data_IF_939073743642
#
_entry.id   IF_939073743642
#
_cell.length_a   1.000
_cell.length_b   1.000
_cell.length_c   1.000
_cell.angle_alpha   90.00
_cell.angle_beta   90.00
_cell.angle_gamma   90.00
#
_symmetry.space_group_name_H-M   'P 1'
#
loop_
_entity.id
_entity.type
_entity.pdbx_description
1 polymer ?
#
# COMPACT_ATOMS: atom_id res chain seq x y z
N UNK A 1 -40.85 28.39 24.05
CA UNK A 1 -41.55 28.79 23.47
C UNK A 1 -42.76 28.18 24.20
N UNK A 2 -42.74 26.53 24.44
CA UNK A 2 -43.87 26.04 24.75
C UNK A 2 -44.23 26.10 26.09
N UNK A 3 -43.53 26.68 27.16
CA UNK A 3 -43.76 26.66 28.17
C UNK A 3 -44.59 28.80 28.74
N UNK A 4 -44.49 29.13 27.50
CA UNK A 4 -44.99 30.16 27.01
C UNK A 4 -46.51 30.91 27.09
N UNK A 5 -46.79 29.63 26.44
CA UNK A 5 -48.21 29.28 25.84
C UNK A 5 -48.91 28.98 27.54
N UNK A 6 -50.14 29.79 27.54
CA UNK A 6 -51.44 29.47 28.17
C UNK A 6 -52.08 27.99 28.25
N UNK A 7 -51.29 26.81 28.24
CA UNK A 7 -51.80 25.85 28.57
C UNK A 7 -52.00 25.30 29.41
N UNK A 8 -52.93 24.18 30.22
CA UNK A 8 -53.09 23.65 31.11
C UNK A 8 -51.29 22.16 31.46
N UNK A 9 -51.13 22.70 32.68
CA UNK A 9 -49.72 22.12 32.90
C UNK A 9 -49.51 20.34 32.58
N UNK A 10 -50.30 19.91 32.56
CA UNK A 10 -50.45 18.34 32.15
C UNK A 10 -50.06 18.37 30.73
N UNK A 11 -50.38 19.15 29.90
CA UNK A 11 -50.42 19.27 28.06
C UNK A 11 -49.01 20.08 28.35
N UNK A 12 -48.62 20.95 29.11
CA UNK A 12 -47.06 21.64 29.03
C UNK A 12 -46.59 20.04 28.99
N UNK A 13 -46.63 19.52 30.29
CA UNK A 13 -45.44 18.25 30.04
C UNK A 13 -45.67 17.51 29.11
N UNK A 14 -46.49 16.72 28.34
CA UNK A 14 -46.69 15.98 27.28
C UNK A 14 -46.20 16.49 26.02
N UNK A 15 -46.38 17.70 25.76
CA UNK A 15 -45.53 18.84 24.94
C UNK A 15 -43.93 19.03 24.85
N UNK A 16 -43.69 18.63 26.17
CA UNK A 16 -42.12 18.83 26.57
C UNK A 16 -41.87 17.40 26.31
N UNK A 17 -42.12 16.60 26.85
CA UNK A 17 -42.36 14.90 26.58
C UNK A 17 -42.01 14.98 25.22
N UNK A 18 -42.67 14.91 24.58
CA UNK A 18 -42.67 14.65 23.13
C UNK A 18 -41.52 15.34 22.63
N UNK A 19 -41.60 17.20 22.52
CA UNK A 19 -40.47 17.42 22.14
C UNK A 19 -38.52 17.18 22.19
N UNK A 20 -38.69 16.55 23.71
CA UNK A 20 -37.68 15.74 23.79
C UNK A 20 -37.19 14.63 23.38
N UNK A 21 -37.96 13.81 22.76
CA UNK A 21 -38.32 12.30 22.36
C UNK A 21 -38.09 12.64 20.52
N UNK A 22 -38.38 14.04 19.98
CA UNK A 22 -38.44 14.30 18.79
C UNK A 22 -36.65 14.70 18.78
N UNK A 23 -36.18 15.79 19.77
CA UNK A 23 -34.60 15.90 19.89
C UNK A 23 -33.52 15.02 19.78
N UNK A 24 -33.86 13.62 20.76
CA UNK A 24 -33.65 12.59 21.06
C UNK A 24 -33.22 11.90 19.82
N UNK A 25 -34.48 11.87 19.08
CA UNK A 25 -34.73 11.16 17.80
C UNK A 25 -33.50 11.12 17.03
N UNK A 26 -33.99 12.77 16.73
CA UNK A 26 -33.00 13.15 15.63
C UNK A 26 -31.13 13.04 15.78
N UNK A 27 -31.06 13.90 17.08
CA UNK A 27 -29.82 13.33 17.76
C UNK A 27 -29.19 12.10 17.03
N UNK A 28 -29.77 11.03 17.81
CA UNK A 28 -29.88 9.91 17.55
C UNK A 28 -29.25 9.42 16.07
N UNK A 29 -30.18 9.86 14.80
CA UNK A 29 -29.87 9.57 13.92
C UNK A 29 -29.35 10.03 13.02
N UNK A 30 -28.88 11.37 13.44
CA UNK A 30 -27.86 11.97 13.02
C UNK A 30 -25.65 11.96 13.65
N UNK A 31 -26.06 10.86 14.67
CA UNK A 31 -24.80 10.21 15.28
C UNK A 31 -24.54 9.01 14.23
N UNK A 32 -25.15 8.47 13.82
CA UNK A 32 -24.94 7.03 13.44
C UNK A 32 -23.97 6.83 12.59
N UNK A 33 -23.55 7.88 11.70
CA UNK A 33 -22.54 8.06 10.78
C UNK A 33 -21.39 7.98 11.73
N UNK A 34 -21.07 9.08 12.87
CA UNK A 34 -19.74 9.13 13.70
C UNK A 34 -19.92 7.71 14.79
N UNK A 35 -20.64 7.35 15.04
CA UNK A 35 -21.08 5.45 15.78
C UNK A 35 -20.31 5.08 14.77
N UNK A 36 -20.52 4.77 14.03
CA UNK A 36 -20.33 3.66 12.72
C UNK A 36 -18.81 4.06 12.36
N UNK A 37 -18.41 5.20 12.26
CA UNK A 37 -16.72 4.91 11.79
C UNK A 37 -15.82 4.81 13.10
N UNK A 38 -16.63 5.02 14.33
CA UNK A 38 -15.77 4.70 15.54
C UNK A 38 -15.99 3.01 15.68
N UNK A 39 -16.96 2.59 15.41
CA UNK A 39 -17.07 1.09 15.41
C UNK A 39 -16.00 0.53 14.84
N UNK A 40 -16.12 0.94 13.44
CA UNK A 40 -15.29 0.21 12.06
C UNK A 40 -13.62 0.95 12.34
N UNK A 41 -13.78 2.01 13.22
CA UNK A 41 -12.18 1.73 13.74
C UNK A 41 -11.69 0.99 14.60
N UNK A 42 -12.58 1.02 15.61
CA UNK A 42 -11.75 -0.51 16.83
C UNK A 42 -12.16 -1.56 15.78
N UNK A 43 -12.88 -2.12 15.27
CA UNK A 43 -12.97 -3.21 14.63
C UNK A 43 -11.66 -3.77 13.72
N UNK A 44 -11.09 -2.39 12.57
CA UNK A 44 -9.99 -2.32 11.97
C UNK A 44 -9.03 -2.55 12.85
N UNK A 45 -8.70 -1.99 14.38
CA UNK A 45 -7.57 -2.09 15.05
C UNK A 45 -7.80 -3.72 15.64
N UNK A 46 -8.75 -4.21 15.82
CA UNK A 46 -8.98 -5.42 16.40
C UNK A 46 -8.47 -6.71 15.65
N UNK A 47 -8.75 -6.82 13.89
CA UNK A 47 -8.79 -7.32 13.46
C UNK A 47 -6.75 -7.41 12.60
N UNK A 48 -6.73 -6.02 12.88
CA UNK A 48 -5.13 -5.87 12.31
C UNK A 48 -4.95 -6.27 10.71
N UNK A 49 -6.14 -5.93 10.09
CA UNK A 49 -5.19 -5.97 8.68
C UNK A 49 -4.76 -5.58 7.79
N UNK A 50 -3.93 -4.23 8.39
CA UNK A 50 -3.33 -4.06 7.78
C UNK A 50 -2.59 -3.10 8.91
N UNK A 51 -1.15 -2.43 8.54
CA UNK A 51 -0.32 -1.39 9.62
C UNK A 51 -0.19 -0.18 8.90
N UNK A 52 0.56 0.64 9.94
CA UNK A 52 1.04 1.77 9.30
C UNK A 52 2.36 1.45 8.41
N UNK A 53 2.44 2.10 7.45
CA UNK A 53 3.30 1.75 6.38
C UNK A 53 2.96 0.95 5.38
N UNK A 54 2.16 0.18 5.58
CA UNK A 54 1.88 -1.16 4.27
C UNK A 54 0.80 -0.10 3.59
N UNK A 55 1.30 -0.61 2.29
CA UNK A 55 0.47 -0.69 0.48
C UNK A 55 -0.94 -0.87 1.07
N UNK A 56 -1.69 0.20 0.37
CA UNK A 56 -3.25 -0.64 0.41
C UNK A 56 -4.09 -0.44 -0.88
N UNK A 57 -5.08 -0.85 -1.07
CA UNK A 57 -5.47 -0.40 -2.51
C UNK A 57 -7.19 -0.88 -1.93
N UNK A 58 -8.12 0.42 -2.39
CA UNK A 58 -9.80 0.06 -1.61
C UNK A 58 -10.28 0.59 -2.77
N UNK A 59 -11.20 0.58 -3.65
CA UNK A 59 -11.47 1.18 -4.38
C UNK A 59 -10.74 1.67 -5.85
N UNK A 60 -10.91 2.67 -6.11
CA UNK A 60 -9.96 3.61 -6.83
C UNK A 60 -8.77 3.70 -6.04
N UNK A 61 -8.70 3.75 -4.64
CA UNK A 61 -7.18 4.43 -4.02
C UNK A 61 -6.28 3.33 -3.70
N UNK A 62 -5.35 3.93 -4.21
CA UNK A 62 -4.23 3.46 -3.94
C UNK A 62 -3.02 3.87 -3.27
N UNK A 63 -2.57 3.69 -1.90
CA UNK A 63 -1.31 4.55 -1.53
C UNK A 63 -0.85 3.66 -0.15
N UNK A 64 0.12 4.15 0.33
CA UNK A 64 0.64 3.48 1.83
C UNK A 64 0.02 4.77 2.90
N UNK A 65 -0.34 3.29 3.75
CA UNK A 65 -1.07 4.10 5.27
C UNK A 65 -0.10 4.88 5.80
N UNK A 66 -0.51 6.09 5.94
CA UNK A 66 0.06 7.06 7.08
C UNK A 66 -0.42 7.36 8.42
N UNK A 67 -1.50 7.07 8.55
CA UNK A 67 -2.17 7.08 10.13
C UNK A 67 -3.45 6.60 9.86
N UNK A 68 -3.66 5.74 11.42
CA UNK A 68 -5.07 5.02 11.36
C UNK A 68 -5.83 5.98 12.63
N UNK A 69 -6.42 6.43 12.09
CA UNK A 69 -6.76 7.46 13.24
C UNK A 69 -8.68 6.90 13.95
N UNK A 70 -9.70 6.82 15.04
CA UNK A 70 -10.46 6.11 15.42
C UNK A 70 -11.62 6.37 14.12
N UNK A 71 -11.62 7.40 13.73
CA UNK A 71 -13.01 7.83 12.17
C UNK A 71 -12.28 7.49 11.26
N UNK A 72 -10.88 7.40 10.70
CA UNK A 72 -10.53 7.20 9.50
C UNK A 72 -9.60 6.80 9.48
N UNK A 73 -8.69 6.53 8.37
CA UNK A 73 -7.55 6.02 8.16
C UNK A 73 -7.17 6.94 7.01
N UNK A 74 -5.72 7.41 6.57
CA UNK A 74 -5.19 8.15 6.11
C UNK A 74 -3.90 7.26 5.06
N UNK A 75 -3.83 7.37 3.75
CA UNK A 75 -2.97 6.94 2.84
C UNK A 75 -2.45 8.25 2.04
N UNK A 76 -1.05 7.82 2.15
CA UNK A 76 -0.83 9.10 1.04
C UNK A 76 -0.30 8.25 -0.79
N UNK A 77 -0.68 8.93 -1.34
CA UNK A 77 -0.58 8.45 -2.99
C UNK A 77 0.10 8.20 -3.46
N UNK A 78 0.58 7.61 -4.75
CA UNK A 78 2.08 7.79 -5.57
C UNK A 78 2.00 9.39 -6.32
N UNK A 79 1.11 10.36 -6.65
CA UNK A 79 0.85 11.60 -6.88
C UNK A 79 1.33 12.02 -5.36
N UNK A 80 2.08 11.93 -4.31
CA UNK A 80 2.43 12.11 -2.51
C UNK A 80 0.81 13.18 -2.27
N UNK A 81 -0.24 12.96 -2.72
CA UNK A 81 -1.55 12.67 -2.15
C UNK A 81 -1.81 12.66 -0.91
N UNK A 82 -2.59 13.13 0.13
CA UNK A 82 -2.86 12.54 1.35
C UNK A 82 -4.73 12.32 1.01
N UNK A 83 -4.64 10.56 1.42
CA UNK A 83 -6.28 10.85 0.08
C UNK A 83 -6.53 9.88 2.24
N UNK A 84 -7.86 10.74 2.30
CA UNK A 84 -8.40 10.33 4.56
C UNK A 84 -10.30 9.55 3.62
N UNK A 85 -9.20 7.96 4.05
CA UNK A 85 -10.92 7.05 3.28
C UNK A 85 -11.44 7.21 5.59
N UNK A 86 -12.70 7.34 5.33
CA UNK A 86 -13.70 6.95 6.65
C UNK A 86 -13.57 5.63 6.80
N UNK A 87 -13.39 4.97 7.93
CA UNK A 87 -13.16 3.65 8.44
C UNK A 87 -14.79 3.09 7.81
N UNK A 88 -15.57 3.06 7.72
CA UNK A 88 -16.56 2.93 7.88
C UNK A 88 -16.62 2.46 5.98
N UNK A 89 -16.04 3.41 5.11
CA UNK A 89 -16.21 2.77 4.13
C UNK A 89 -14.47 1.56 3.58
N UNK A 90 -13.85 2.13 4.56
CA UNK A 90 -12.65 0.73 4.53
C UNK A 90 -13.38 -0.89 5.25
N UNK A 91 -14.25 -0.74 5.80
CA UNK A 91 -15.22 -2.24 5.99
C UNK A 91 -15.96 -2.49 5.44
N UNK A 92 -16.73 -1.65 4.70
CA UNK A 92 -17.86 -1.67 3.48
C UNK A 92 -17.08 -2.50 1.62
N UNK A 93 -15.71 -1.69 1.86
CA UNK A 93 -15.08 -2.42 0.50
C UNK A 93 -14.19 -3.54 0.68
N UNK A 94 -14.06 -4.33 0.22
CA UNK A 94 -12.34 -4.68 -0.09
C UNK A 94 -11.29 -4.24 -0.12
N UNK A 95 -10.66 -4.45 0.62
CA UNK A 95 -8.97 -3.85 1.23
C UNK A 95 -8.00 -5.05 0.25
N UNK A 96 -7.69 -4.70 -0.55
CA UNK A 96 -6.23 -5.37 -0.97
C UNK A 96 -4.95 -4.56 -0.34
N UNK A 97 -4.36 -5.67 0.38
CA UNK A 97 -3.07 -4.95 1.48
C UNK A 97 -1.98 -6.03 0.79
N UNK A 98 -0.32 -4.90 0.05
CA UNK A 98 0.45 -5.63 0.46
C UNK A 98 1.29 -5.52 1.39
N UNK A 99 1.43 -7.31 1.76
CA UNK A 99 2.02 -7.54 3.25
C UNK A 99 3.48 -7.06 2.85
N UNK A 100 3.76 -6.60 3.96
CA UNK A 100 5.18 -6.80 4.45
C UNK A 100 6.70 -7.72 4.28
N UNK A 101 5.54 -9.16 4.24
CA UNK A 101 6.48 -10.27 3.85
C UNK A 101 6.89 -10.44 2.51
N UNK A 102 6.70 -9.52 1.49
CA UNK A 102 6.50 -9.46 0.34
C UNK A 102 5.89 -9.37 -0.56
N UNK A 103 5.65 -9.55 -1.76
CA UNK A 103 4.72 -9.32 -3.00
C UNK A 103 5.03 -9.57 -4.36
N UNK A 104 4.18 -10.67 -5.46
CA UNK A 104 4.61 -10.38 -6.59
C UNK A 104 4.14 -8.98 -7.27
N UNK A 105 5.30 -9.05 -8.22
CA UNK A 105 5.96 -7.74 -9.57
C UNK A 105 5.54 -7.54 -10.57
N UNK A 106 4.83 -7.41 -11.37
CA UNK A 106 4.58 -8.38 -12.25
C UNK A 106 4.47 -6.86 -13.76
N UNK A 107 5.14 -7.09 -15.12
CA UNK A 107 4.82 -6.43 -16.04
C UNK A 107 3.88 -7.23 -17.13
N UNK A 108 2.89 -6.09 -17.66
CA UNK A 108 2.51 -7.36 -18.85
C UNK A 108 2.96 -6.70 -20.22
N UNK A 109 3.37 -7.20 -20.94
CA UNK A 109 3.63 -6.90 -22.76
C UNK A 109 2.67 -7.96 -24.08
N UNK A 110 2.23 -7.35 -24.62
CA UNK A 110 1.68 -7.61 -25.78
C UNK A 110 3.16 -7.79 -27.50
N UNK A 111 3.09 -8.87 -27.96
CA UNK A 111 4.11 -9.47 -28.67
C UNK A 111 3.21 -10.51 -29.87
N UNK A 112 4.08 -10.17 -30.98
CA UNK A 112 3.04 -10.90 -32.34
C UNK A 112 3.44 -12.11 -32.26
N UNK A 113 2.09 -12.75 -33.21
CA UNK A 113 1.96 -14.17 -33.44
C UNK A 113 3.48 -14.66 -33.84
N UNK A 114 4.33 -14.03 -34.47
CA UNK A 114 5.51 -14.42 -35.33
C UNK A 114 6.78 -14.36 -34.26
N UNK A 115 6.57 -14.25 -33.02
CA UNK A 115 7.51 -14.10 -32.39
C UNK A 115 7.45 -15.47 -31.47
N UNK A 116 8.57 -16.43 -31.64
CA UNK A 116 9.12 -17.19 -31.00
C UNK A 116 8.78 -17.36 -29.55
N UNK A 117 7.80 -18.43 -28.99
CA UNK A 117 7.44 -18.11 -27.27
C UNK A 117 8.26 -18.21 -26.68
N UNK A 118 9.53 -19.57 -27.08
CA UNK A 118 10.66 -19.72 -25.88
C UNK A 118 11.82 -18.62 -25.85
N UNK A 119 11.70 -17.77 -27.04
CA UNK A 119 12.59 -16.60 -27.16
C UNK A 119 12.08 -15.84 -26.04
N UNK A 120 10.69 -15.43 -26.60
CA UNK A 120 10.24 -14.43 -25.73
C UNK A 120 10.14 -14.62 -24.29
N UNK A 121 9.85 -15.95 -23.67
CA UNK A 121 9.89 -16.23 -22.51
C UNK A 121 11.35 -16.11 -21.64
N UNK A 122 12.09 -16.49 -22.16
CA UNK A 122 13.59 -16.03 -22.01
C UNK A 122 14.33 -15.26 -22.02
N UNK A 123 13.55 -13.89 -23.06
CA UNK A 123 14.24 -12.52 -22.42
C UNK A 123 13.28 -11.93 -21.58
N UNK A 124 11.72 -12.59 -21.41
CA UNK A 124 11.44 -11.66 -20.36
C UNK A 124 11.62 -12.33 -18.54
N UNK A 125 12.00 -13.44 -18.57
CA UNK A 125 12.58 -13.98 -17.62
C UNK A 125 13.90 -13.30 -16.93
N UNK A 126 14.71 -13.30 -18.03
CA UNK A 126 16.24 -12.48 -18.21
C UNK A 126 15.91 -10.98 -17.30
N UNK A 127 15.03 -10.23 -17.92
CA UNK A 127 14.48 -9.12 -17.10
C UNK A 127 14.04 -9.30 -16.10
N UNK A 128 13.29 -10.25 -15.91
CA UNK A 128 12.65 -9.65 -14.35
C UNK A 128 13.96 -10.41 -13.17
N UNK A 129 14.93 -11.17 -13.79
CA UNK A 129 16.07 -11.35 -12.73
C UNK A 129 16.97 -10.43 -12.86
N UNK A 130 17.11 -9.73 -13.77
CA UNK A 130 17.89 -7.97 -13.30
C UNK A 130 17.40 -6.83 -12.53
N UNK A 131 16.05 -7.42 -12.18
CA UNK A 131 15.39 -6.69 -11.51
C UNK A 131 15.36 -7.28 -9.93
N UNK A 132 16.06 -7.89 -9.69
CA UNK A 132 16.48 -8.88 -8.16
C UNK A 132 15.20 -9.51 -8.08
N UNK A 133 14.44 -9.81 -9.08
CA UNK A 133 12.94 -10.57 -8.11
C UNK A 133 13.04 -11.84 -8.13
N UNK A 134 13.13 -12.75 -6.92
CA UNK A 134 13.00 -13.91 -6.95
C UNK A 134 12.04 -14.90 -7.65
N UNK A 135 11.95 -15.81 -8.07
CA UNK A 135 11.80 -16.62 -8.69
C UNK A 135 11.04 -15.93 -10.04
N UNK A 136 10.97 -15.61 -10.83
CA UNK A 136 11.29 -14.80 -12.42
C UNK A 136 9.54 -16.26 -13.10
N UNK A 137 9.16 -16.00 -13.59
CA UNK A 137 7.86 -16.57 -14.10
C UNK A 137 7.00 -15.95 -15.69
N UNK A 138 6.99 -16.74 -15.88
CA UNK A 138 6.28 -15.84 -17.28
C UNK A 138 4.55 -16.89 -17.64
N UNK A 139 3.77 -15.78 -18.08
CA UNK A 139 2.73 -16.50 -17.99
C UNK A 139 1.95 -15.97 -19.49
N UNK A 140 1.22 -17.04 -20.14
CA UNK A 140 0.90 -16.07 -21.44
C UNK A 140 -0.79 -15.84 -20.52
N UNK A 141 -1.14 -14.77 -20.73
CA UNK A 141 -2.57 -14.15 -20.61
C UNK A 141 -3.52 -14.27 -21.13
N UNK A 142 -3.54 -14.12 -22.37
CA UNK A 142 -3.99 -14.28 -23.48
C UNK A 142 -3.60 -14.24 -25.07
N UNK A 143 -4.29 -14.56 -26.02
CA UNK A 143 -4.03 -15.09 -27.13
C UNK A 143 -5.24 -14.27 -27.66
N UNK A 144 -5.35 -12.84 -28.37
CA UNK A 144 -5.71 -12.23 -28.99
C UNK A 144 -5.90 -11.92 -30.38
N UNK A 145 -6.70 -11.51 -30.75
CA UNK A 145 -6.93 -11.35 -32.44
C UNK A 145 -5.39 -11.04 -33.36
N UNK A 146 -4.91 -10.30 -32.71
CA UNK A 146 -3.12 -9.60 -33.50
C UNK A 146 -2.17 -10.13 -32.83
N UNK A 147 -2.49 -10.22 -31.52
CA UNK A 147 -0.89 -10.04 -30.53
C UNK A 147 -1.15 -11.12 -29.02
N UNK A 148 -0.03 -11.84 -28.59
CA UNK A 148 -0.10 -12.72 -27.16
C UNK A 148 0.34 -11.79 -26.37
N UNK A 149 -0.94 -11.88 -25.39
CA UNK A 149 -0.20 -10.91 -24.11
C UNK A 149 0.57 -12.00 -23.13
N UNK A 150 1.74 -11.35 -22.58
CA UNK A 150 2.77 -12.00 -21.81
C UNK A 150 3.17 -11.23 -20.87
N UNK A 151 2.55 -11.74 -19.53
CA UNK A 151 2.92 -11.28 -18.06
C UNK A 151 4.02 -12.01 -17.66
N UNK A 152 5.17 -11.10 -17.02
CA UNK A 152 6.31 -11.70 -16.40
C UNK A 152 6.08 -11.04 -15.47
N UNK A 153 6.34 -11.64 -14.00
CA UNK A 153 6.23 -12.02 -12.68
C UNK A 153 7.28 -12.49 -12.00
N UNK A 154 7.64 -11.56 -10.76
CA UNK A 154 8.76 -12.28 -9.73
C UNK A 154 8.56 -11.84 -8.74
N UNK A 155 8.85 -12.27 -7.42
CA UNK A 155 8.69 -11.87 -5.83
C UNK A 155 9.48 -10.81 -5.60
N UNK A 156 9.14 -9.81 -4.90
CA UNK A 156 9.64 -8.75 -4.06
C UNK A 156 9.48 -8.97 -2.65
N UNK A 157 10.71 -9.04 -2.15
CA UNK A 157 10.85 -9.53 -1.13
C UNK A 157 10.56 -7.94 -0.03
N UNK A 158 11.22 -7.10 -0.02
CA UNK A 158 11.11 -5.53 0.23
C UNK A 158 10.34 -5.00 -0.28
N UNK A 159 9.18 -4.52 -0.33
CA UNK A 159 8.14 -4.26 -0.56
C UNK A 159 7.83 -2.32 -0.56
N UNK A 160 8.97 -1.91 0.05
CA UNK A 160 9.42 -0.52 0.47
C UNK A 160 9.45 0.48 -1.02
N UNK A 161 9.78 -0.42 -2.28
CA UNK A 161 10.22 0.00 -3.43
C UNK A 161 9.52 -0.86 -4.31
N UNK A 162 8.00 -0.93 -3.62
CA UNK A 162 7.29 -1.71 -5.10
C UNK A 162 6.97 -0.74 -6.33
N UNK A 163 6.96 0.31 -5.89
CA UNK A 163 6.45 1.34 -7.22
C UNK A 163 7.49 1.57 -8.14
N UNK A 164 9.32 1.72 -7.51
CA UNK A 164 10.08 2.21 -8.04
C UNK A 164 10.38 0.63 -8.94
N UNK A 165 10.72 -0.62 -8.42
CA UNK A 165 10.60 -2.15 -9.23
C UNK A 165 9.32 -2.58 -9.97
N UNK A 166 8.39 -1.87 -10.27
CA UNK A 166 7.23 -2.08 -11.31
C UNK A 166 8.24 -1.17 -12.45
N UNK A 167 8.59 -0.06 -12.36
CA UNK A 167 8.98 0.97 -13.14
C UNK A 167 10.26 0.39 -13.63
N UNK A 168 10.87 -0.19 -12.94
CA UNK A 168 11.97 -1.17 -13.26
C UNK A 168 12.17 -2.34 -14.07
N UNK A 169 11.07 -2.90 -13.70
CA UNK A 169 10.67 -4.29 -14.36
C UNK A 169 10.23 -3.91 -16.06
N UNK A 170 9.16 -2.78 -15.82
CA UNK A 170 8.99 -2.24 -17.40
C UNK A 170 10.24 -2.24 -18.09
N UNK A 171 10.72 -1.19 -17.84
CA UNK A 171 12.06 -0.81 -18.25
C UNK A 171 12.79 -1.97 -18.72
N UNK A 172 13.62 -2.59 -17.88
CA UNK A 172 14.19 -4.13 -18.34
C UNK A 172 13.37 -5.12 -19.55
N UNK A 173 12.14 -4.87 -19.18
CA UNK A 173 11.50 -5.66 -19.88
C UNK A 173 11.49 -4.81 -21.57
N UNK A 174 11.15 -3.89 -21.82
CA UNK A 174 11.53 -3.15 -23.08
C UNK A 174 12.88 -3.29 -23.50
N UNK A 175 13.78 -3.69 -22.77
CA UNK A 175 15.59 -3.20 -22.98
C UNK A 175 15.63 -4.75 -23.78
N UNK A 176 15.48 -5.90 -22.64
CA UNK A 176 15.57 -6.84 -23.06
C UNK A 176 14.74 -8.33 -24.38
N UNK A 177 13.64 -6.86 -24.52
CA UNK A 177 13.18 -7.56 -25.44
C UNK A 177 13.81 -7.11 -27.04
N UNK A 178 13.43 -5.62 -27.42
CA UNK A 178 14.59 -4.94 -27.72
C UNK A 178 16.21 -5.49 -28.37
N UNK A 179 16.79 -5.75 -26.91
CA UNK A 179 17.91 -6.57 -27.28
C UNK A 179 18.09 -7.81 -27.87
N UNK A 180 17.05 -8.50 -27.72
CA UNK A 180 15.93 -10.05 -27.93
C UNK A 180 16.53 -10.09 -29.79
N UNK A 181 15.81 -8.71 -30.58
CA UNK A 181 15.27 -8.39 -31.61
C UNK A 181 13.72 -8.74 -31.50
N UNK A 182 12.89 -8.57 -30.91
CA UNK A 182 11.55 -8.71 -30.59
C UNK A 182 10.78 -7.59 -30.53
N UNK A 183 9.83 -7.34 -31.75
CA UNK A 183 9.12 -6.27 -31.86
C UNK A 183 8.19 -6.23 -30.85
N UNK A 184 7.86 -5.17 -30.06
CA UNK A 184 6.72 -4.75 -29.26
C UNK A 184 5.28 -4.34 -30.06
N UNK A 185 4.25 -4.75 -29.97
CA UNK A 185 3.56 -4.84 -31.00
C UNK A 185 2.09 -4.55 -30.22
N UNK A 186 1.70 -3.00 -30.20
CA UNK A 186 0.51 -2.62 -29.94
C UNK A 186 -0.95 -2.98 -30.91
N UNK A 187 -1.64 -3.77 -30.05
CA UNK A 187 -2.91 -4.28 -31.08
C UNK A 187 -3.72 -3.33 -31.82
N UNK A 188 -3.83 -2.00 -31.64
CA UNK A 188 -4.10 -0.73 -32.05
C UNK A 188 -3.22 -0.16 -32.61
N UNK A 189 -2.19 -1.12 -33.10
CA UNK A 189 -1.16 -0.02 -34.32
C UNK A 189 -0.88 -0.62 -35.43
N UNK A 190 -2.23 -0.16 -35.94
CA UNK A 190 -2.06 -0.55 -37.85
C UNK A 190 -1.15 1.03 -38.66
N UNK A 191 -0.14 0.25 -38.47
CA UNK A 191 1.10 1.23 -39.71
C UNK A 191 1.17 0.59 -40.76
N UNK A 192 0.03 1.48 -41.92
CA UNK A 192 0.43 0.81 -43.23
C UNK A 192 1.36 1.28 -43.96
N UNK A 193 2.46 1.62 -43.62
CA UNK A 193 3.88 1.96 -43.94
C UNK A 193 4.22 0.36 -44.73
N UNK A 194 4.86 0.58 -46.03
CA UNK A 194 5.70 -0.30 -46.94
C UNK A 194 6.97 -0.14 -45.87
N UNK A 195 6.68 -0.87 -45.56
CA UNK A 195 8.32 -0.84 -44.67
C UNK A 195 9.85 -1.49 -45.04
N UNK A 196 10.60 -1.28 -45.66
CA UNK A 196 11.47 -1.88 -46.77
C UNK A 196 12.39 -3.30 -45.52
N UNK A 197 12.23 -3.94 -45.81
CA UNK A 197 12.71 -5.76 -45.61
C UNK A 197 14.23 -5.24 -44.67
N UNK A 198 14.60 -4.59 -45.00
CA UNK A 198 15.94 -4.38 -44.25
C UNK A 198 16.53 -3.24 -43.14
N UNK A 199 15.07 -2.27 -42.90
CA UNK A 199 15.07 -1.41 -41.83
C UNK A 199 14.83 -2.11 -40.66
N UNK A 200 15.58 -1.80 -39.67
CA UNK A 200 15.00 -2.31 -38.25
C UNK A 200 14.80 -1.25 -37.41
N UNK A 201 13.42 -1.36 -37.09
CA UNK A 201 13.48 0.02 -36.23
C UNK A 201 13.82 -0.51 -34.62
N UNK A 202 14.37 -1.71 -34.43
CA UNK A 202 14.93 -1.32 -33.22
C UNK A 202 15.95 -0.13 -32.93
N UNK A 203 15.80 0.17 -32.01
CA UNK A 203 16.63 1.18 -30.93
C UNK A 203 18.05 0.56 -30.85
N UNK A 204 18.96 1.56 -31.23
CA UNK A 204 20.04 0.96 -30.34
C UNK A 204 19.99 0.87 -29.12
N UNK A 205 20.74 -0.01 -28.00
CA UNK A 205 20.50 -0.46 -26.91
C UNK A 205 21.47 0.95 -26.11
N UNK A 206 20.37 2.00 -25.97
CA UNK A 206 20.88 2.97 -25.27
C UNK A 206 21.37 2.37 -23.76
N UNK A 207 22.85 3.09 -23.24
CA UNK A 207 23.16 3.13 -22.28
C UNK A 207 22.63 3.50 -21.05
N UNK A 208 22.65 2.51 -20.23
CA UNK A 208 21.30 2.26 -19.10
C UNK A 208 21.46 3.35 -18.49
N UNK A 209 20.44 4.49 -18.08
CA UNK A 209 20.18 5.10 -17.14
C UNK A 209 20.11 4.49 -15.93
N UNK A 210 21.09 4.10 -14.53
CA UNK A 210 20.75 4.50 -13.84
C UNK A 210 19.61 5.13 -13.06
N UNK A 211 18.90 4.99 -12.65
CA UNK A 211 17.43 5.45 -12.39
C UNK A 211 17.85 4.60 -11.37
N UNK A 212 18.27 5.57 -10.15
CA UNK A 212 18.24 4.76 -8.57
C UNK A 212 16.75 4.44 -7.78
N UNK A 213 16.48 3.50 -7.82
CA UNK A 213 14.83 3.15 -7.47
C UNK A 213 14.59 3.42 -6.11
N UNK A 214 15.58 4.23 -5.11
CA UNK A 214 15.46 4.44 -4.08
C UNK A 214 14.63 5.74 -4.02
N UNK A 215 15.37 6.77 -4.71
CA UNK A 215 15.00 7.74 -4.74
C UNK A 215 13.67 8.42 -4.77
N UNK A 216 12.83 7.64 -5.99
CA UNK A 216 11.46 7.27 -6.90
C UNK A 216 10.70 7.51 -5.35
N UNK A 217 10.64 6.50 -4.59
CA UNK A 217 9.51 5.96 -3.53
C UNK A 217 10.06 7.03 -2.26
N UNK A 218 11.04 7.45 -2.06
CA UNK A 218 11.58 8.61 -0.90
C UNK A 218 10.80 9.76 -1.48
N UNK A 219 10.67 9.74 -2.51
CA UNK A 219 9.93 11.28 -2.54
C UNK A 219 8.34 11.00 -2.77
N UNK A 220 8.24 10.07 -3.18
CA UNK A 220 6.72 9.74 -2.83
C UNK A 220 5.54 9.42 -1.96
N UNK A 221 6.57 8.65 -0.85
CA UNK A 221 6.37 8.58 0.64
C UNK A 221 6.44 9.10 1.63
N UNK A 222 7.12 9.66 1.93
CA UNK A 222 7.77 10.94 2.74
C UNK A 222 7.32 10.56 4.00
N UNK A 223 5.81 10.93 4.28
CA UNK A 223 5.15 11.00 5.30
C UNK A 223 5.51 9.48 5.64
N UNK A 224 5.09 7.97 4.81
CA UNK A 224 4.25 6.58 5.41
C UNK A 224 6.09 6.48 5.82
N UNK A 225 6.98 6.85 5.23
CA UNK A 225 8.29 6.49 5.54
C UNK A 225 8.41 6.76 7.08
N UNK A 226 8.38 7.91 7.59
CA UNK A 226 8.69 8.34 8.91
C UNK A 226 7.38 8.06 9.87
N UNK A 227 5.98 7.60 9.42
CA UNK A 227 5.50 6.75 10.24
C UNK A 227 6.00 5.86 10.62
N UNK A 228 6.24 5.16 9.42
CA UNK A 228 6.57 2.96 9.78
C UNK A 228 7.85 3.29 10.45
N UNK A 229 9.04 4.41 10.40
CA UNK A 229 9.96 4.16 11.24
C UNK A 229 9.76 4.41 13.19
N UNK A 230 8.38 5.62 12.71
CA UNK A 230 8.26 5.72 14.14
C UNK A 230 7.30 4.78 15.13
N UNK A 231 7.15 3.83 14.20
CA UNK A 231 5.92 2.66 14.60
C UNK A 231 7.22 1.29 14.97
N UNK A 232 7.91 1.54 14.00
CA UNK A 232 8.85 0.77 14.65
C UNK A 232 10.29 0.79 15.68
N UNK A 233 10.18 1.99 15.89
CA UNK A 233 11.31 2.51 17.15
C UNK A 233 10.49 2.32 18.53
N UNK A 234 8.96 2.79 18.27
CA UNK A 234 8.03 2.51 19.17
C UNK A 234 8.29 1.13 19.61
N UNK A 235 7.90 0.16 18.46
CA UNK A 235 7.98 -1.53 18.98
C UNK A 235 9.21 -1.54 19.75
N UNK A 236 10.08 -1.35 19.13
CA UNK A 236 11.97 -1.54 19.59
C UNK A 236 11.93 -1.23 21.23
N UNK A 237 11.60 -0.12 21.45
CA UNK A 237 11.12 0.70 22.61
C UNK A 237 10.48 -0.05 23.80
N UNK A 238 8.95 -0.27 23.55
CA UNK A 238 8.48 -1.15 24.29
C UNK A 238 8.96 -2.91 24.24
N UNK A 239 9.48 -3.23 23.27
CA UNK A 239 10.43 -4.49 23.70
C UNK A 239 11.60 -4.35 24.69
N UNK A 240 12.25 -3.23 24.07
CA UNK A 240 13.22 -2.94 25.39
C UNK A 240 12.74 -2.44 27.18
N UNK A 241 11.47 -2.05 26.70
CA UNK A 241 10.82 -1.95 28.24
C UNK A 241 10.74 -3.16 29.02
N UNK A 242 10.21 -4.29 28.35
CA UNK A 242 9.37 -5.54 28.68
C UNK A 242 10.68 -6.66 29.22
N UNK A 243 12.10 -6.16 28.59
CA UNK A 243 12.81 -6.50 28.47
C UNK A 243 13.46 -6.45 29.63
N UNK A 244 13.74 -4.86 29.96
CA UNK A 244 14.14 -4.44 31.25
C UNK A 244 13.45 -4.12 32.42
N UNK A 245 11.88 -4.88 32.20
CA UNK A 245 11.19 -5.32 33.29
C UNK A 245 11.35 -6.71 34.05
N UNK A 246 11.84 -7.57 32.65
CA UNK A 246 12.24 -8.73 32.88
C UNK A 246 13.48 -8.89 33.75
N UNK A 247 14.45 -7.95 33.21
CA UNK A 247 15.83 -8.14 34.08
C UNK A 247 15.85 -7.70 35.31
N UNK A 248 15.02 -6.74 35.50
CA UNK A 248 14.52 -5.80 37.12
C UNK A 248 13.74 -6.97 37.73
N UNK A 249 12.60 -7.51 37.56
CA UNK A 249 11.80 -8.93 37.95
C UNK A 249 13.26 -10.44 38.45
N UNK A 250 14.35 -10.53 37.58
CA UNK A 250 15.23 -11.36 37.57
C UNK A 250 16.29 -10.72 38.72
N UNK A 251 16.26 -9.63 38.77
CA UNK A 251 17.85 -9.05 38.95
C UNK A 251 17.45 -8.53 40.71
N UNK A 252 16.77 -9.20 41.61
CA UNK A 252 16.23 -8.69 42.76
C UNK A 252 16.76 -10.02 43.51
N UNK A 253 17.41 -10.96 43.10
CA UNK A 253 17.88 -12.31 43.67
C UNK A 253 19.79 -12.26 43.02
N UNK A 254 20.59 -10.66 43.02
CA UNK A 254 21.59 -11.19 42.73
C UNK A 254 22.11 -9.47 43.03
N UNK A 255 23.63 -9.69 43.68
CA UNK A 255 24.09 -8.94 44.34
C UNK A 255 25.04 -7.93 42.89
N UNK A 256 25.26 -8.37 41.80
CA UNK A 256 26.16 -7.63 40.86
C UNK A 256 24.78 -6.57 40.31
N UNK A 257 23.73 -6.49 40.30
CA UNK A 257 22.56 -5.32 40.03
C UNK A 257 22.72 -4.57 40.53
N UNK A 258 23.26 -4.26 42.07
CA UNK A 258 23.42 -3.06 43.08
C UNK A 258 24.64 -2.24 42.53
N UNK A 259 25.66 -2.88 41.65
CA UNK A 259 26.77 -2.57 41.06
C UNK A 259 26.52 -2.04 39.70
N UNK A 260 25.80 -2.08 38.72
CA UNK A 260 25.29 -1.77 37.31
C UNK A 260 24.61 -0.41 37.75
N UNK A 261 23.77 -0.38 38.48
CA UNK A 261 22.71 0.70 39.13
C UNK A 261 23.59 1.70 39.77
N UNK A 262 24.55 1.70 40.42
CA UNK A 262 25.76 2.77 40.88
C UNK A 262 26.36 3.70 39.74
N UNK A 263 26.64 2.75 38.78
CA UNK A 263 27.62 3.18 37.40
C UNK A 263 26.63 4.23 36.54
N UNK A 264 25.27 3.90 36.31
CA UNK A 264 24.47 4.84 35.64
C UNK A 264 24.04 5.90 36.03
N UNK A 265 23.79 6.07 37.55
CA UNK A 265 23.59 7.22 38.76
C UNK A 265 24.58 8.06 38.29
N UNK A 266 25.80 7.37 38.29
CA UNK A 266 27.51 8.94 38.20
C UNK A 266 27.14 9.33 37.15
N UNK A 267 26.42 9.12 36.00
CA UNK A 267 27.09 9.83 34.83
C UNK A 267 25.86 10.67 33.97
N UNK A 268 25.04 10.95 34.67
CA UNK A 268 24.34 12.18 34.54
C UNK A 268 24.62 13.02 35.60
#
# INVERSE_FOLDING_TARGET
LVVALPLPSELTGQLISLFGLVITAVIALASTTFVSNVMAGLMLRAVSSFAHGDFIRVGEHFGRVTEKALLHTEIQSEDRDLVTLPNLYLMAQPVKVVRSSGTIVSADVSLGYDVNRTRATQALKRAAASCELGDPFVQITELGDTSVGYRVSGFLEDVRNLVSKRTQLRGRVLDALHKAGVEIVSPAFMNQRQIPTDVSFIPEASATAQDDPADLERIMFDKADLVARLADLRAQRDALRVELDQLEQNGEDTPQAEAMWRTHHLAT
#
